data_IF_121521516106
#
_entry.id   IF_121521516106
#
_cell.length_a   1.000
_cell.length_b   1.000
_cell.length_c   1.000
_cell.angle_alpha   90.00
_cell.angle_beta   90.00
_cell.angle_gamma   90.00
#
_symmetry.space_group_name_H-M   'P 1'
#
loop_
_entity.id
_entity.type
_entity.pdbx_description
1 polymer ?
#
# COMPACT_ATOMS: atom_id res chain seq x y z
N UNK A 1 7.94 64.71 6.55
CA UNK A 1 8.17 66.14 5.55
C UNK A 1 7.77 65.93 4.30
N UNK A 2 6.48 66.17 4.21
CA UNK A 2 6.16 66.57 2.69
C UNK A 2 6.19 65.17 1.82
N UNK A 3 5.24 65.12 1.09
CA UNK A 3 3.85 65.39 0.68
C UNK A 3 3.07 65.72 -0.83
N UNK A 4 2.56 64.97 -1.34
CA UNK A 4 1.84 65.39 -3.01
C UNK A 4 2.18 64.52 -3.61
N UNK A 5 0.95 63.37 -4.66
CA UNK A 5 -0.19 63.87 -5.58
C UNK A 5 0.68 62.92 -6.59
N UNK A 6 0.06 62.20 -7.52
CA UNK A 6 -1.55 61.68 -8.24
C UNK A 6 -1.74 61.29 -9.03
N UNK A 7 -2.42 60.36 -9.34
CA UNK A 7 -3.28 59.73 -10.40
C UNK A 7 -2.90 59.68 -11.88
N UNK A 8 -3.30 58.57 -12.34
CA UNK A 8 -3.63 59.26 -14.26
C UNK A 8 -4.16 57.16 -14.43
N UNK A 9 -5.46 57.43 -14.66
CA UNK A 9 -6.26 55.90 -14.92
C UNK A 9 -6.73 56.36 -16.22
N UNK A 10 -6.67 54.66 -16.94
CA UNK A 10 -7.85 54.50 -18.17
C UNK A 10 -6.93 53.66 -18.76
N UNK A 11 -7.55 52.50 -18.89
CA UNK A 11 -8.83 52.00 -19.49
C UNK A 11 -8.81 50.86 -19.95
N UNK A 12 -10.21 49.42 -19.94
CA UNK A 12 -11.31 49.18 -19.80
C UNK A 12 -11.28 47.70 -19.98
N UNK A 13 -12.34 47.55 -18.87
CA UNK A 13 -14.02 47.05 -19.32
C UNK A 13 -13.90 45.71 -20.04
N UNK A 14 -15.35 44.67 -19.64
CA UNK A 14 -16.17 44.77 -18.53
C UNK A 14 -16.68 43.63 -18.49
N UNK A 15 -16.80 42.87 -17.02
CA UNK A 15 -18.54 42.92 -17.05
C UNK A 15 -19.29 41.72 -18.08
N UNK A 16 -20.44 40.73 -17.48
CA UNK A 16 -20.94 40.47 -16.12
C UNK A 16 -21.14 38.80 -16.30
N UNK A 17 -21.24 38.32 -14.93
CA UNK A 17 -22.22 38.44 -14.16
C UNK A 17 -23.81 37.95 -14.52
N UNK A 18 -24.42 36.92 -13.38
CA UNK A 18 -25.83 36.53 -13.53
C UNK A 18 -25.82 35.51 -12.13
N UNK A 19 -26.68 36.07 -11.36
CA UNK A 19 -26.94 35.33 -10.21
C UNK A 19 -28.31 34.67 -10.37
N UNK A 20 -28.90 33.57 -9.56
CA UNK A 20 -29.89 32.66 -8.75
C UNK A 20 -30.90 32.90 -9.89
N UNK A 21 -31.62 31.57 -9.66
CA UNK A 21 -32.95 31.60 -9.20
C UNK A 21 -34.50 30.65 -10.60
N UNK A 22 -34.72 29.72 -10.21
CA UNK A 22 -35.95 28.83 -10.06
C UNK A 22 -37.13 28.97 -10.94
N UNK A 23 -37.16 27.69 -11.19
CA UNK A 23 -38.72 27.48 -11.81
C UNK A 23 -38.85 25.61 -12.77
N UNK A 24 -39.47 25.45 -11.75
CA UNK A 24 -40.67 24.36 -12.72
C UNK A 24 -40.78 23.57 -13.59
N UNK A 25 -41.08 22.00 -13.37
CA UNK A 25 -41.60 21.39 -14.81
C UNK A 25 -42.13 20.05 -14.39
N UNK A 26 -42.96 19.90 -13.88
CA UNK A 26 -44.03 18.34 -13.69
C UNK A 26 -44.15 17.48 -15.08
N UNK A 27 -43.69 16.18 -14.52
CA UNK A 27 -44.49 15.07 -15.51
C UNK A 27 -44.91 13.93 -14.62
N UNK A 28 -46.31 13.61 -14.59
CA UNK A 28 -46.62 12.83 -13.68
C UNK A 28 -47.23 11.44 -14.30
N UNK A 29 -47.10 9.79 -13.99
CA UNK A 29 -47.94 8.92 -14.47
C UNK A 29 -47.32 7.73 -14.94
N UNK A 30 -47.10 6.50 -13.92
CA UNK A 30 -48.09 6.14 -13.23
C UNK A 30 -48.55 4.59 -13.27
N UNK A 31 -48.30 3.90 -12.43
CA UNK A 31 -48.63 2.60 -12.10
C UNK A 31 -47.74 2.02 -11.89
N UNK A 32 -47.16 0.77 -10.77
CA UNK A 32 -48.35 0.53 -9.71
C UNK A 32 -47.91 -1.00 -9.08
N UNK A 33 -47.71 -1.63 -8.42
CA UNK A 33 -46.99 -2.70 -7.95
C UNK A 33 -47.27 -3.25 -6.63
N UNK A 34 -47.90 -2.53 -5.31
CA UNK A 34 -47.39 -3.37 -4.04
C UNK A 34 -47.75 -4.99 -4.07
N UNK A 35 -46.81 -5.36 -3.63
CA UNK A 35 -46.87 -7.13 -2.53
C UNK A 35 -45.67 -7.20 -1.93
N UNK A 36 -45.19 -7.60 -0.77
CA UNK A 36 -46.28 -7.82 0.67
C UNK A 36 -45.32 -7.84 1.62
N UNK A 37 -45.21 -7.48 2.92
CA UNK A 37 -44.02 -7.55 3.67
C UNK A 37 -43.52 -8.74 3.78
N UNK A 38 -42.25 -9.11 4.86
CA UNK A 38 -42.30 -10.01 5.75
C UNK A 38 -41.17 -9.20 6.87
N UNK A 39 -41.69 -8.68 7.90
CA UNK A 39 -41.30 -8.31 9.02
C UNK A 39 -40.68 -9.40 9.81
N UNK A 40 -39.03 -9.32 9.84
CA UNK A 40 -38.07 -9.99 10.42
C UNK A 40 -37.22 -9.14 11.29
N UNK A 41 -37.70 -8.77 12.46
CA UNK A 41 -36.72 -8.15 13.25
C UNK A 41 -35.16 -8.87 13.87
N UNK A 42 -34.32 -8.75 13.48
CA UNK A 42 -32.78 -9.08 13.94
C UNK A 42 -31.68 -7.31 13.85
N UNK A 43 -31.47 -7.19 14.86
CA UNK A 43 -30.89 -6.12 15.19
C UNK A 43 -29.62 -6.84 15.20
N UNK A 44 -28.91 -6.03 13.65
CA UNK A 44 -27.69 -6.50 13.24
C UNK A 44 -27.18 -5.01 12.63
N UNK A 45 -25.58 -4.50 13.02
CA UNK A 45 -25.02 -3.22 12.37
C UNK A 45 -24.78 -3.55 11.10
N UNK A 46 -26.07 -2.73 10.62
CA UNK A 46 -25.76 -2.73 8.80
C UNK A 46 -25.08 -1.95 8.78
N UNK A 47 -23.41 -2.23 8.39
CA UNK A 47 -22.45 -1.55 7.51
C UNK A 47 -23.42 -1.36 6.15
N UNK A 48 -23.51 -0.84 5.47
CA UNK A 48 -24.18 -0.78 3.93
C UNK A 48 -23.26 -1.56 3.33
N UNK A 49 -22.58 -3.05 3.09
CA UNK A 49 -21.97 -3.51 1.56
C UNK A 49 -22.71 -3.25 0.77
N UNK A 50 -22.06 -2.05 0.37
CA UNK A 50 -22.73 -1.67 -1.07
C UNK A 50 -21.44 -2.79 -2.05
N UNK A 51 -22.13 -3.35 -2.32
CA UNK A 51 -21.36 -4.77 -2.91
C UNK A 51 -20.66 -3.72 -4.44
N UNK A 52 -19.54 -3.10 -4.35
CA UNK A 52 -19.43 -2.69 -5.03
C UNK A 52 -18.59 -3.80 -6.45
N UNK A 53 -19.55 -4.44 -7.35
CA UNK A 53 -19.10 -5.01 -8.35
C UNK A 53 -18.30 -4.49 -9.23
N UNK A 54 -17.28 -4.81 -9.48
CA UNK A 54 -16.46 -4.71 -10.58
C UNK A 54 -16.83 -5.40 -11.92
N UNK A 55 -17.18 -4.52 -12.67
CA UNK A 55 -17.35 -5.08 -14.11
C UNK A 55 -16.64 -5.50 -14.97
N UNK A 56 -15.44 -4.59 -14.92
CA UNK A 56 -14.63 -4.87 -15.94
C UNK A 56 -12.67 -4.54 -15.15
N UNK A 57 -12.12 -4.93 -15.64
CA UNK A 57 -10.51 -4.96 -15.91
C UNK A 57 -10.24 -3.51 -16.14
N UNK A 58 -10.84 -2.74 -16.95
CA UNK A 58 -10.36 -1.35 -16.78
C UNK A 58 -10.92 -0.56 -15.73
N UNK A 59 -11.55 -0.82 -15.46
CA UNK A 59 -12.10 -0.22 -13.73
C UNK A 59 -10.54 -0.82 -12.74
N UNK A 60 -10.05 -1.95 -12.47
CA UNK A 60 -8.97 -2.13 -11.84
C UNK A 60 -7.79 -1.18 -12.05
N UNK A 61 -7.50 -1.64 -13.45
CA UNK A 61 -6.46 -0.59 -13.74
C UNK A 61 -6.29 1.14 -14.03
N UNK A 62 -7.51 1.43 -13.76
CA UNK A 62 -7.94 3.07 -13.64
C UNK A 62 -7.51 3.30 -12.07
N UNK A 63 -7.70 2.44 -11.30
CA UNK A 63 -7.72 2.79 -9.85
C UNK A 63 -6.30 2.75 -9.39
N UNK A 64 -5.53 1.63 -10.02
CA UNK A 64 -4.31 1.70 -9.86
C UNK A 64 -3.28 3.00 -10.27
N UNK A 65 -3.90 3.37 -11.62
CA UNK A 65 -3.52 4.87 -12.18
C UNK A 65 -3.46 5.79 -11.41
N UNK A 66 -5.17 6.15 -10.86
CA UNK A 66 -5.56 7.10 -10.06
C UNK A 66 -4.84 6.96 -8.52
N UNK A 67 -4.68 5.83 -8.07
CA UNK A 67 -3.65 6.02 -6.82
C UNK A 67 -2.26 6.12 -7.06
N UNK A 68 -1.38 5.22 -8.39
CA UNK A 68 -0.16 6.06 -8.08
C UNK A 68 0.01 7.47 -8.85
N UNK A 69 -0.57 8.54 -9.18
CA UNK A 69 -0.62 9.37 -10.11
C UNK A 69 -0.86 10.28 -8.73
N UNK A 70 -1.43 9.76 -7.52
CA UNK A 70 -2.08 10.59 -6.43
C UNK A 70 -0.23 10.92 -5.72
N UNK A 71 -0.08 9.42 -5.29
CA UNK A 71 1.16 9.47 -4.45
C UNK A 71 2.53 9.82 -5.18
N UNK A 72 2.86 10.02 -6.39
CA UNK A 72 4.03 10.54 -7.00
C UNK A 72 3.61 11.82 -7.00
N UNK A 73 2.77 12.60 -6.63
CA UNK A 73 2.46 13.79 -6.65
C UNK A 73 2.82 14.32 -4.89
N UNK A 74 2.00 13.79 -4.28
CA UNK A 74 3.02 13.88 -2.59
C UNK A 74 4.10 13.87 -2.13
N UNK A 75 5.31 12.85 -3.44
CA UNK A 75 6.78 13.01 -3.20
C UNK A 75 7.35 14.17 -4.13
N UNK A 76 6.18 14.58 -5.24
CA UNK A 76 6.90 15.70 -6.09
C UNK A 76 6.68 17.08 -4.96
N UNK A 77 5.86 17.23 -4.57
CA UNK A 77 5.69 18.32 -3.71
C UNK A 77 6.15 18.02 -2.38
N UNK A 78 6.63 17.01 -1.82
CA UNK A 78 7.32 16.81 -0.42
C UNK A 78 8.78 17.25 -0.56
N UNK A 79 9.21 17.05 -2.01
CA UNK A 79 10.85 17.04 -2.60
C UNK A 79 10.84 18.67 -2.53
N UNK A 80 10.00 19.33 -3.49
CA UNK A 80 10.02 20.87 -3.60
C UNK A 80 9.81 21.79 -2.20
N UNK A 81 9.19 20.88 -1.26
CA UNK A 81 9.43 21.64 -0.06
C UNK A 81 10.50 21.88 0.57
N UNK A 82 11.45 20.54 0.63
CA UNK A 82 12.71 20.52 1.28
C UNK A 82 13.93 20.93 0.55
N UNK A 83 14.19 20.89 -0.87
CA UNK A 83 14.22 21.88 -1.46
C UNK A 83 14.56 23.42 -1.49
N UNK A 84 12.94 24.31 -0.81
CA UNK A 84 13.25 25.23 -0.84
C UNK A 84 13.42 25.77 0.53
N UNK A 85 13.79 24.77 1.62
CA UNK A 85 14.64 25.27 2.82
C UNK A 85 16.52 25.42 2.59
N UNK A 86 16.68 25.70 3.95
CA UNK A 86 17.94 25.78 4.00
C UNK A 86 18.81 24.45 3.73
N UNK A 87 19.86 24.65 2.69
CA UNK A 87 20.28 23.13 2.45
C UNK A 87 21.72 22.60 3.54
N UNK A 88 21.47 21.45 3.95
CA UNK A 88 22.39 20.86 4.87
C UNK A 88 22.29 19.49 4.51
N UNK A 89 23.63 18.91 5.80
CA UNK A 89 23.26 17.13 5.11
C UNK A 89 22.50 16.33 6.10
N UNK A 90 21.18 17.13 7.04
CA UNK A 90 20.28 16.57 7.16
C UNK A 90 19.15 16.25 6.06
N UNK A 91 19.09 17.70 5.19
CA UNK A 91 17.65 17.94 4.49
C UNK A 91 18.57 17.06 2.95
N UNK A 92 19.63 16.81 2.65
CA UNK A 92 20.03 15.79 2.10
C UNK A 92 19.76 14.52 2.14
N UNK A 93 19.57 14.11 3.08
CA UNK A 93 19.67 12.57 3.63
C UNK A 93 17.50 12.77 3.55
N UNK A 94 16.96 13.74 3.69
CA UNK A 94 15.96 13.42 3.21
C UNK A 94 14.93 13.64 2.17
N UNK A 95 15.91 14.36 1.27
CA UNK A 95 15.68 14.13 -0.63
C UNK A 95 16.43 12.89 -0.78
N UNK A 96 16.92 12.70 -0.36
CA UNK A 96 17.53 11.01 -0.83
C UNK A 96 16.32 9.77 -0.55
N UNK A 97 16.13 10.02 0.69
CA UNK A 97 14.92 9.40 1.55
C UNK A 97 13.73 9.35 0.33
N UNK A 98 13.00 10.46 0.19
CA UNK A 98 11.95 10.60 -0.74
C UNK A 98 12.44 10.24 -1.70
N UNK A 99 13.01 10.36 -3.00
CA UNK A 99 13.66 10.18 -4.04
C UNK A 99 13.48 8.28 -4.19
N UNK A 100 14.33 7.87 -3.33
CA UNK A 100 14.48 6.01 -2.99
C UNK A 100 13.10 5.66 -2.57
N UNK A 101 12.01 6.05 -1.73
CA UNK A 101 10.73 5.94 -1.37
C UNK A 101 9.77 5.90 -2.59
N UNK A 102 9.76 7.29 -3.71
CA UNK A 102 9.29 7.69 -4.46
C UNK A 102 9.60 6.19 -5.54
N UNK A 103 10.89 5.91 -5.72
CA UNK A 103 11.31 4.81 -6.94
C UNK A 103 11.04 3.36 -5.85
N UNK A 104 10.91 3.19 -4.78
CA UNK A 104 10.31 1.90 -4.39
C UNK A 104 8.39 1.94 -4.32
N UNK A 105 8.24 2.89 -3.85
CA UNK A 105 7.04 2.57 -4.51
C UNK A 105 6.18 2.36 -5.71
N UNK A 106 7.04 2.98 -6.61
CA UNK A 106 6.95 2.65 -8.17
C UNK A 106 7.21 1.15 -8.49
N UNK A 107 8.41 1.14 -8.00
CA UNK A 107 8.39 -0.78 -8.38
C UNK A 107 7.25 -1.34 -7.98
N UNK A 108 7.03 -1.52 -6.76
CA UNK A 108 5.97 -1.90 -6.09
C UNK A 108 4.74 -1.57 -6.75
N UNK A 109 4.27 -0.62 -7.14
CA UNK A 109 2.81 -0.64 -7.85
C UNK A 109 2.98 -1.14 -9.43
N UNK A 110 4.31 -1.60 -9.77
CA UNK A 110 4.42 -2.28 -10.98
C UNK A 110 4.36 -3.94 -11.04
N UNK A 111 4.54 -4.18 -9.58
CA UNK A 111 4.65 -5.32 -9.12
C UNK A 111 3.29 -5.65 -9.21
N UNK A 112 2.76 -4.66 -8.66
CA UNK A 112 1.07 -5.04 -8.36
C UNK A 112 0.13 -5.04 -9.76
N UNK A 113 0.26 -4.25 -10.66
CA UNK A 113 0.82 -4.06 -12.13
C UNK A 113 0.25 -5.39 -12.61
N UNK A 114 1.49 -6.02 -12.49
CA UNK A 114 1.82 -7.51 -13.21
C UNK A 114 1.12 -8.73 -12.72
N UNK A 115 0.84 -8.29 -10.99
CA UNK A 115 0.19 -9.68 -10.33
C UNK A 115 -1.51 -9.73 -10.97
N UNK A 116 -1.76 -8.20 -10.73
CA UNK A 116 -3.16 -8.20 -11.61
C UNK A 116 -3.24 -9.10 -12.98
N UNK A 117 -2.65 -8.23 -14.06
CA UNK A 117 -1.98 -8.82 -15.14
C UNK A 117 -2.53 -10.09 -15.36
N UNK A 118 -1.51 -10.91 -14.77
CA UNK A 118 -1.27 -12.46 -14.80
C UNK A 118 -2.41 -13.09 -14.09
N UNK A 119 -3.50 -12.49 -12.74
CA UNK A 119 -4.42 -13.34 -12.64
C UNK A 119 -5.65 -12.98 -13.31
N UNK A 120 -5.79 -11.24 -14.31
CA UNK A 120 -7.09 -11.46 -15.14
C UNK A 120 -6.77 -11.92 -16.60
N UNK A 121 -5.63 -12.49 -16.56
CA UNK A 121 -5.33 -13.26 -18.15
C UNK A 121 -5.52 -14.93 -17.56
N UNK A 122 -4.84 -15.33 -16.22
CA UNK A 122 -5.51 -16.86 -15.64
C UNK A 122 -7.10 -16.79 -15.72
N UNK A 123 -7.76 -15.62 -15.25
CA UNK A 123 -9.43 -15.97 -15.03
C UNK A 123 -9.72 -15.48 -16.25
N UNK A 124 -9.55 -15.28 -17.24
CA UNK A 124 -10.15 -14.88 -19.04
C UNK A 124 -9.88 -16.13 -19.73
N UNK A 125 -8.58 -16.60 -19.22
CA UNK A 125 -8.39 -18.12 -19.86
C UNK A 125 -9.47 -19.43 -19.19
N UNK A 126 -9.58 -19.28 -17.74
CA UNK A 126 -10.77 -20.17 -17.03
C UNK A 126 -12.17 -20.05 -17.21
N UNK A 127 -12.62 -18.88 -17.57
CA UNK A 127 -13.96 -18.81 -17.42
C UNK A 127 -14.70 -18.44 -18.34
N UNK A 128 -15.92 -18.06 -18.53
CA UNK A 128 -16.37 -17.93 -19.80
C UNK A 128 -16.98 -16.36 -19.39
N UNK A 129 -16.55 -15.15 -20.39
CA UNK A 129 -16.37 -13.78 -20.54
C UNK A 129 -17.67 -13.59 -20.16
N UNK A 130 -17.87 -12.44 -18.92
CA UNK A 130 -19.12 -12.09 -18.30
C UNK A 130 -20.09 -12.77 -17.86
N UNK A 131 -19.99 -14.31 -17.39
CA UNK A 131 -20.30 -15.02 -16.40
C UNK A 131 -20.08 -14.28 -15.15
N UNK A 132 -20.94 -14.98 -14.43
CA UNK A 132 -20.59 -14.61 -12.86
C UNK A 132 -19.54 -15.20 -12.25
N UNK A 133 -18.80 -16.03 -12.40
CA UNK A 133 -17.58 -16.86 -11.88
C UNK A 133 -16.52 -15.99 -12.63
N UNK A 134 -16.73 -15.54 -13.82
CA UNK A 134 -15.18 -14.09 -14.38
C UNK A 134 -15.54 -13.14 -13.50
N UNK A 135 -17.02 -12.81 -13.19
CA UNK A 135 -16.78 -11.48 -12.33
C UNK A 135 -16.49 -11.63 -11.12
N UNK A 136 -16.64 -12.69 -10.41
CA UNK A 136 -15.86 -13.23 -8.71
C UNK A 136 -14.83 -13.23 -8.93
N UNK A 137 -14.04 -13.44 -9.87
CA UNK A 137 -12.76 -13.67 -10.42
C UNK A 137 -11.96 -12.26 -10.29
N UNK A 138 -12.94 -11.33 -10.86
CA UNK A 138 -12.46 -9.69 -10.95
C UNK A 138 -12.79 -9.33 -10.04
N UNK A 139 -13.72 -9.15 -9.06
CA UNK A 139 -14.15 -8.56 -7.83
C UNK A 139 -12.85 -9.19 -6.62
N UNK A 140 -12.68 -10.64 -6.38
CA UNK A 140 -11.03 -11.23 -5.46
C UNK A 140 -10.29 -10.42 -6.07
N UNK A 141 -9.62 -10.05 -6.88
CA UNK A 141 -8.49 -9.30 -7.64
C UNK A 141 -8.37 -7.83 -7.49
N UNK A 142 -9.65 -7.02 -7.21
CA UNK A 142 -9.98 -5.81 -6.88
C UNK A 142 -9.75 -5.74 -5.82
N UNK A 143 -10.50 -6.64 -4.46
CA UNK A 143 -10.19 -6.70 -3.13
C UNK A 143 -8.74 -6.62 -2.71
N UNK A 144 -7.85 -7.49 -3.35
CA UNK A 144 -6.49 -7.45 -3.15
C UNK A 144 -5.61 -6.47 -3.69
N UNK A 145 -6.02 -5.67 -4.79
CA UNK A 145 -5.37 -4.67 -5.26
C UNK A 145 -5.66 -3.28 -4.45
N UNK A 146 -7.32 -2.96 -3.90
CA UNK A 146 -7.20 -1.73 -2.76
C UNK A 146 -6.67 -2.22 -1.72
N UNK A 147 -6.61 -3.36 -1.43
CA UNK A 147 -6.32 -3.48 0.58
C UNK A 147 -4.51 -3.61 -0.10
N UNK A 148 -3.38 -3.65 -0.85
CA UNK A 148 -2.49 -3.45 -1.32
C UNK A 148 -1.96 -2.14 -1.58
N UNK A 149 -2.76 -1.11 -2.26
CA UNK A 149 -2.51 -0.28 -2.70
C UNK A 149 -2.66 0.93 -1.16
N UNK A 150 -3.66 0.35 -0.56
CA UNK A 150 -3.79 0.95 1.21
C UNK A 150 -2.74 0.59 1.94
N UNK A 151 -2.03 -0.74 1.81
CA UNK A 151 -1.00 -0.96 2.70
C UNK A 151 0.35 0.06 2.32
N UNK A 152 0.23 0.03 0.67
CA UNK A 152 1.56 0.96 -0.19
C UNK A 152 1.57 2.60 0.20
N UNK A 153 0.49 2.73 1.04
CA UNK A 153 -0.26 4.07 0.58
C UNK A 153 0.82 4.50 2.28
N UNK A 154 0.88 3.97 3.46
CA UNK A 154 1.30 3.68 4.61
C UNK A 154 2.95 3.99 4.23
N UNK A 155 3.76 2.80 3.38
CA UNK A 155 4.72 2.70 3.57
C UNK A 155 5.68 4.22 2.81
N UNK A 156 5.34 5.10 2.64
CA UNK A 156 5.60 6.47 2.33
C UNK A 156 5.13 8.00 3.39
N UNK A 157 4.40 7.42 4.22
CA UNK A 157 3.85 8.41 5.56
C UNK A 157 4.63 9.11 6.35
N UNK A 158 5.50 8.46 6.73
CA UNK A 158 6.48 8.51 7.54
C UNK A 158 7.36 9.43 6.91
N UNK A 159 8.15 9.38 5.70
CA UNK A 159 9.17 10.43 5.16
C UNK A 159 8.64 11.54 4.38
N UNK A 160 7.37 11.56 4.05
CA UNK A 160 6.53 12.77 3.78
C UNK A 160 6.19 13.32 5.04
N UNK A 161 5.74 12.69 6.08
CA UNK A 161 5.72 13.56 7.32
C UNK A 161 6.86 14.15 7.51
N UNK A 162 7.83 13.66 7.27
CA UNK A 162 9.50 14.43 7.86
C UNK A 162 9.76 15.44 6.69
N UNK A 163 9.45 15.54 5.76
CA UNK A 163 9.71 16.43 4.63
C UNK A 163 8.46 17.98 5.05
N UNK A 164 7.56 17.52 5.74
CA UNK A 164 6.16 18.45 5.64
C UNK A 164 6.12 19.20 6.72
N UNK A 165 6.20 18.23 7.81
CA UNK A 165 5.84 18.93 9.05
C UNK A 165 6.36 18.87 10.66
N UNK A 166 7.79 18.46 9.68
CA UNK A 166 9.15 18.59 10.89
C UNK A 166 10.11 19.88 10.70
N UNK A 167 10.71 19.89 11.89
CA UNK A 167 12.23 20.69 11.45
C UNK A 167 13.06 20.32 10.83
N UNK A 168 14.17 20.61 9.32
CA UNK A 168 14.76 20.06 9.16
C UNK A 168 16.44 21.57 9.21
N UNK A 169 16.42 22.28 10.02
CA UNK A 169 17.58 22.96 10.23
C UNK A 169 17.84 22.28 11.08
N UNK A 170 18.01 21.10 12.12
CA UNK A 170 18.74 20.58 12.69
C UNK A 170 19.87 19.64 12.41
N UNK A 171 20.88 19.10 13.36
CA UNK A 171 21.40 18.01 13.29
C UNK A 171 21.65 16.45 13.36
N UNK A 172 20.15 16.17 13.76
CA UNK A 172 19.93 15.25 14.31
C UNK A 172 18.49 14.89 13.65
N UNK A 173 18.62 13.20 13.40
CA UNK A 173 17.59 12.70 12.40
C UNK A 173 16.76 12.03 13.63
N UNK A 174 14.83 13.09 13.37
CA UNK A 174 14.21 13.12 14.30
C UNK A 174 13.53 11.81 14.36
N UNK A 175 12.82 11.61 15.34
CA UNK A 175 11.26 10.21 15.49
C UNK A 175 10.59 11.00 15.05
N UNK A 176 9.90 10.17 14.15
CA UNK A 176 8.70 10.30 13.15
C UNK A 176 7.77 9.16 14.08
N UNK A 177 6.74 9.06 14.60
CA UNK A 177 5.57 7.88 15.22
C UNK A 177 5.11 7.23 13.68
N UNK A 178 4.92 6.64 13.33
CA UNK A 178 4.46 5.83 12.43
C UNK A 178 2.99 5.58 13.36
N UNK A 179 2.01 6.02 11.80
CA UNK A 179 0.63 6.40 12.41
C UNK A 179 0.07 4.91 12.57
N UNK A 180 0.37 3.87 11.92
CA UNK A 180 0.08 2.60 11.72
C UNK A 180 1.48 1.46 11.78
N UNK A 181 1.08 0.42 12.69
CA UNK A 181 2.63 -0.41 12.84
C UNK A 181 1.66 -1.98 12.74
N UNK A 182 3.02 -2.49 11.65
CA UNK A 182 2.36 -3.65 11.08
C UNK A 182 3.39 -4.79 11.62
N UNK A 183 3.60 -4.43 12.62
CA UNK A 183 4.80 -5.25 13.38
C UNK A 183 4.04 -6.43 14.24
N UNK A 184 3.01 -6.50 14.25
CA UNK A 184 2.21 -7.66 15.67
C UNK A 184 2.08 -9.02 13.99
N UNK A 185 1.41 -8.02 13.18
CA UNK A 185 1.04 -8.94 11.98
C UNK A 185 1.74 -9.98 11.05
N UNK A 186 3.46 -8.91 10.88
CA UNK A 186 4.32 -9.64 10.69
C UNK A 186 5.38 -10.66 11.04
N UNK A 187 4.84 -10.66 13.10
CA UNK A 187 5.35 -11.59 13.59
C UNK A 187 4.51 -12.41 13.13
N UNK A 188 3.15 -12.68 13.41
CA UNK A 188 2.04 -13.76 13.53
C UNK A 188 2.39 -14.11 12.19
N UNK A 189 2.31 -13.40 10.94
CA UNK A 189 2.85 -14.25 9.64
C UNK A 189 3.90 -14.77 9.22
N UNK A 190 5.20 -14.54 10.09
CA UNK A 190 6.07 -15.80 10.20
C UNK A 190 5.97 -16.64 10.79
N UNK A 191 4.77 -16.94 12.13
CA UNK A 191 4.65 -17.30 12.93
C UNK A 191 3.78 -18.98 12.13
N UNK A 192 3.25 -18.49 11.06
CA UNK A 192 2.64 -19.38 10.33
C UNK A 192 3.21 -20.15 9.44
N UNK A 193 4.65 -19.67 9.19
CA UNK A 193 5.70 -20.31 8.56
C UNK A 193 6.69 -21.05 9.78
N UNK A 194 6.67 -21.30 10.80
CA UNK A 194 7.75 -21.67 11.90
C UNK A 194 8.81 -20.83 11.84
N UNK A 195 8.80 -20.04 11.53
CA UNK A 195 9.93 -18.72 11.82
C UNK A 195 9.67 -17.68 13.23
N UNK A 196 10.56 -18.02 13.91
CA UNK A 196 11.08 -16.61 15.16
C UNK A 196 11.09 -15.15 14.00
N UNK A 197 10.13 -14.20 14.31
CA UNK A 197 10.44 -13.22 13.91
C UNK A 197 11.52 -12.41 14.76
N UNK A 198 11.35 -13.09 16.28
CA UNK A 198 13.11 -12.35 17.19
C UNK A 198 14.08 -12.04 16.04
N UNK A 199 14.30 -13.15 15.49
CA UNK A 199 15.72 -12.91 14.56
C UNK A 199 15.67 -12.25 13.40
N UNK A 200 14.85 -11.34 13.24
CA UNK A 200 14.47 -11.01 12.15
C UNK A 200 15.35 -9.63 13.06
N UNK A 201 14.76 -9.33 13.89
CA UNK A 201 15.31 -8.04 15.06
C UNK A 201 16.68 -8.07 14.72
N UNK A 202 17.41 -7.35 15.59
CA UNK A 202 18.74 -7.33 16.15
C UNK A 202 18.78 -5.74 17.79
N UNK A 203 19.28 -6.53 18.64
CA UNK A 203 19.28 -5.68 20.07
C UNK A 203 19.86 -4.13 19.97
N UNK A 204 20.62 -4.28 18.52
CA UNK A 204 21.90 -3.04 18.58
C UNK A 204 21.05 -1.81 17.41
N UNK A 205 19.93 -2.23 17.43
CA UNK A 205 19.45 -0.83 16.58
C UNK A 205 19.92 -0.93 15.25
N UNK A 206 20.45 -2.04 14.47
CA UNK A 206 21.68 -2.31 13.41
C UNK A 206 20.53 -2.25 11.98
N UNK A 207 20.63 -1.33 11.30
CA UNK A 207 19.55 -0.92 9.94
C UNK A 207 19.85 -2.10 8.88
N UNK A 208 21.40 -2.06 9.17
CA UNK A 208 21.93 -3.26 8.38
C UNK A 208 22.24 -4.51 8.21
N UNK A 209 21.89 -4.96 9.51
CA UNK A 209 21.76 -6.13 10.06
C UNK A 209 20.39 -6.37 9.90
N UNK A 210 19.17 -5.68 10.12
CA UNK A 210 17.85 -6.00 10.10
C UNK A 210 17.22 -6.04 8.57
N UNK A 211 18.16 -5.39 7.56
CA UNK A 211 17.66 -5.70 6.20
C UNK A 211 18.19 -6.88 5.97
N UNK A 212 19.54 -7.55 6.26
CA UNK A 212 19.96 -8.75 5.71
C UNK A 212 19.51 -9.57 6.15
N UNK A 213 18.86 -9.77 7.93
CA UNK A 213 17.83 -10.91 8.52
C UNK A 213 16.66 -10.99 7.59
N UNK A 214 16.46 -10.24 7.32
CA UNK A 214 14.92 -9.32 6.77
C UNK A 214 14.60 -10.59 5.37
N UNK A 215 16.21 -10.22 4.43
CA UNK A 215 16.14 -10.91 3.33
C UNK A 215 16.05 -12.49 3.29
N UNK A 216 17.14 -13.00 4.84
CA UNK A 216 16.79 -14.01 4.65
C UNK A 216 16.04 -14.93 5.36
N UNK A 217 15.16 -14.62 5.80
CA UNK A 217 13.82 -14.89 6.99
C UNK A 217 12.53 -14.90 5.71
N UNK A 218 12.53 -13.82 4.85
CA UNK A 218 11.56 -13.84 3.76
C UNK A 218 11.64 -14.75 2.42
N UNK A 219 13.27 -15.08 2.07
CA UNK A 219 13.73 -16.08 1.42
C UNK A 219 13.34 -17.31 1.73
N UNK A 220 13.31 -17.48 2.80
CA UNK A 220 13.55 -19.11 3.48
C UNK A 220 12.24 -19.28 3.72
N UNK A 221 11.12 -18.30 3.61
CA UNK A 221 9.75 -18.85 3.18
C UNK A 221 9.15 -18.92 1.93
N UNK A 222 10.13 -18.03 1.06
CA UNK A 222 9.47 -18.10 -0.34
C UNK A 222 10.08 -20.00 -0.54
N UNK A 223 11.36 -20.14 -0.06
CA UNK A 223 11.44 -21.75 -0.72
C UNK A 223 11.31 -22.32 -0.52
N UNK A 224 10.64 -22.42 1.10
CA UNK A 224 9.23 -23.53 1.95
C UNK A 224 8.25 -23.40 1.08
N UNK A 225 7.86 -22.37 0.70
CA UNK A 225 6.15 -22.06 -0.23
C UNK A 225 7.20 -22.88 -1.63
N UNK A 226 7.65 -22.87 -2.60
CA UNK A 226 7.92 -23.21 -3.57
C UNK A 226 7.97 -24.39 -3.49
N UNK A 227 8.64 -24.95 -2.88
CA UNK A 227 8.61 -26.58 -2.51
C UNK A 227 7.14 -27.56 -2.15
N UNK A 228 6.82 -26.83 -1.21
CA UNK A 228 5.31 -27.30 -0.88
C UNK A 228 4.30 -26.90 -1.59
N UNK A 229 4.20 -26.25 -2.97
CA UNK A 229 3.14 -25.70 -3.83
C UNK A 229 3.77 -27.01 -5.13
N UNK A 230 5.08 -27.13 -5.20
CA UNK A 230 5.20 -28.20 -6.44
C UNK A 230 4.84 -29.40 -5.94
N UNK A 231 4.76 -30.19 -4.68
CA UNK A 231 4.49 -31.43 -4.20
C UNK A 231 2.70 -31.12 -4.05
N UNK A 232 1.87 -29.95 -4.42
CA UNK A 232 0.82 -30.31 -4.98
C UNK A 232 0.46 -30.62 -6.32
N UNK A 233 -0.80 -30.78 -6.23
CA UNK A 233 -1.40 -31.19 -7.72
C UNK A 233 -1.23 -30.43 -9.53
N UNK A 234 -0.62 -31.29 -10.02
CA UNK A 234 -0.34 -30.00 -11.45
C UNK A 234 -1.59 -29.72 -11.54
N UNK A 235 -1.86 -28.09 -11.42
CA UNK A 235 -3.35 -27.39 -12.23
C UNK A 235 -2.69 -25.62 -12.71
N UNK A 236 -3.04 -25.74 -13.79
CA UNK A 236 -2.93 -24.52 -13.57
C UNK A 236 -3.17 -23.44 -13.40
N UNK A 237 -3.83 -23.31 -12.09
CA UNK A 237 -3.94 -22.18 -11.02
C UNK A 237 -2.34 -22.90 -10.15
N UNK A 238 -1.94 -23.90 -9.71
CA UNK A 238 -1.00 -24.16 -9.27
C UNK A 238 0.34 -23.18 -10.32
N UNK A 239 0.43 -23.04 -11.36
CA UNK A 239 1.39 -22.41 -12.52
C UNK A 239 1.29 -21.08 -12.39
N UNK A 240 0.02 -20.65 -12.01
CA UNK A 240 -0.28 -19.02 -11.60
C UNK A 240 0.69 -18.55 -9.96
N UNK A 241 -0.06 -19.30 -8.93
CA UNK A 241 0.66 -19.13 -7.39
C UNK A 241 2.18 -18.89 -7.25
N UNK A 242 2.65 -20.17 -8.65
CA UNK A 242 4.51 -20.19 -8.60
C UNK A 242 4.72 -18.80 -9.38
N UNK A 243 4.06 -18.48 -10.18
CA UNK A 243 4.38 -17.39 -10.86
C UNK A 243 4.18 -15.98 -10.31
N UNK A 244 3.05 -15.79 -9.07
CA UNK A 244 2.83 -14.98 -8.77
C UNK A 244 4.56 -14.67 -7.05
N UNK A 245 4.42 -16.31 -7.13
CA UNK A 245 5.34 -16.52 -5.92
C UNK A 245 6.60 -15.97 -5.76
N UNK A 246 7.37 -16.01 -7.34
CA UNK A 246 8.27 -15.80 -8.44
C UNK A 246 8.42 -14.13 -8.15
N UNK A 247 7.43 -13.36 -8.58
CA UNK A 247 7.48 -12.21 -9.06
C UNK A 247 7.76 -11.37 -7.41
N UNK A 248 6.83 -11.86 -6.30
CA UNK A 248 6.60 -11.49 -4.98
C UNK A 248 8.29 -11.68 -4.39
N UNK A 249 8.85 -12.95 -4.73
CA UNK A 249 10.25 -13.06 -4.06
C UNK A 249 11.41 -11.95 -4.51
N UNK A 250 11.07 -11.74 -6.15
CA UNK A 250 12.08 -10.69 -7.01
C UNK A 250 11.82 -9.55 -6.61
N UNK A 251 10.68 -8.90 -6.33
CA UNK A 251 10.17 -7.42 -6.18
C UNK A 251 10.42 -7.07 -4.59
N UNK A 252 10.37 -7.99 -3.68
CA UNK A 252 11.05 -8.03 -1.87
C UNK A 252 12.59 -7.90 -2.06
N UNK A 253 13.75 -8.66 -2.95
CA UNK A 253 14.61 -8.64 -2.61
C UNK A 253 14.97 -7.36 -3.49
N UNK A 254 14.66 -6.91 -4.58
CA UNK A 254 14.93 -5.61 -5.78
C UNK A 254 14.34 -4.49 -4.49
N UNK A 255 13.45 -4.39 -3.40
CA UNK A 255 12.98 -3.36 -2.37
C UNK A 255 14.24 -3.09 -1.53
N UNK A 256 13.99 -4.33 -1.06
CA UNK A 256 15.61 -4.56 0.24
C UNK A 256 16.27 -3.67 -0.52
N UNK A 257 16.65 -4.18 -1.90
CA UNK A 257 18.31 -3.57 -2.28
C UNK A 257 18.18 -1.97 -2.24
N UNK A 258 16.65 -1.83 -2.45
CA UNK A 258 16.88 0.00 -2.74
C UNK A 258 16.83 0.69 -1.36
N UNK A 259 16.20 -0.01 -0.16
CA UNK A 259 16.33 0.34 0.85
C UNK A 259 17.88 0.27 1.64
N UNK A 260 18.66 -1.10 1.23
CA UNK A 260 19.92 -0.80 1.64
C UNK A 260 20.63 0.20 1.35
N UNK A 261 20.50 0.76 -0.38
CA UNK A 261 21.69 1.65 -1.20
C UNK A 261 21.07 3.03 0.04
N UNK A 262 19.48 3.58 0.57
CA UNK A 262 19.47 4.30 0.94
C UNK A 262 20.01 4.68 2.21
N UNK A 263 20.16 3.48 3.36
CA UNK A 263 21.56 3.22 4.29
C UNK A 263 22.35 3.53 3.98
N UNK A 264 23.20 3.33 3.40
CA UNK A 264 24.32 3.13 2.79
C UNK A 264 24.91 4.67 2.53
N UNK A 265 23.88 5.24 1.61
CA UNK A 265 23.50 6.87 1.33
C UNK A 265 23.36 7.95 3.04
N UNK A 266 22.94 7.23 3.54
CA UNK A 266 22.48 8.12 4.72
C UNK A 266 23.66 8.05 5.64
N UNK A 267 24.70 7.10 5.80
CA UNK A 267 25.69 5.95 7.01
C UNK A 267 26.26 7.61 7.49
N UNK A 268 26.50 8.50 6.38
CA UNK A 268 27.43 9.64 6.66
C UNK A 268 27.09 10.52 7.98
N UNK A 269 25.84 11.20 7.79
CA UNK A 269 25.25 11.73 8.56
C UNK A 269 24.47 10.73 9.72
N UNK A 270 24.01 10.15 9.50
CA UNK A 270 23.68 8.33 10.44
C UNK A 270 24.72 8.31 11.85
N UNK A 271 25.80 8.37 11.16
CA UNK A 271 27.08 7.64 12.16
C UNK A 271 27.89 8.48 13.14
N UNK A 272 27.47 10.12 12.58
CA UNK A 272 28.00 11.20 13.09
C UNK A 272 26.71 11.60 14.09
N UNK A 273 25.52 10.96 14.23
CA UNK A 273 24.67 11.99 14.97
C UNK A 273 24.50 10.92 16.10
N UNK A 274 23.45 11.15 17.21
CA UNK A 274 23.29 10.68 18.87
C UNK A 274 22.57 9.34 18.53
N UNK A 275 22.48 8.83 19.50
CA UNK A 275 21.98 7.27 20.02
C UNK A 275 20.23 7.55 19.08
N UNK A 276 20.10 8.83 20.00
CA UNK A 276 18.43 9.15 19.41
C UNK A 276 18.22 8.79 17.60
N UNK A 277 19.24 9.51 17.39
CA UNK A 277 18.83 9.86 15.79
C UNK A 277 19.14 8.24 15.35
N UNK A 278 20.67 7.52 15.69
CA UNK A 278 20.80 6.03 15.06
C UNK A 278 18.91 5.31 15.31
N UNK A 279 18.46 5.60 16.36
CA UNK A 279 17.12 4.51 16.68
C UNK A 279 16.25 5.01 15.72
N UNK A 280 16.05 5.94 15.42
CA UNK A 280 14.94 7.17 14.52
C UNK A 280 14.83 6.25 13.49
N UNK A 281 16.29 5.97 12.75
CA UNK A 281 16.35 5.84 11.17
C UNK A 281 16.53 4.36 11.70
N UNK A 282 16.57 3.83 11.92
CA UNK A 282 16.22 2.18 12.30
C UNK A 282 14.45 2.24 12.48
N UNK A 283 14.00 2.62 13.14
CA UNK A 283 12.71 2.80 13.51
C UNK A 283 12.16 3.28 11.47
N UNK A 284 12.92 3.96 10.79
CA UNK A 284 12.20 4.18 9.64
C UNK A 284 12.47 3.39 8.95
N UNK A 285 13.64 2.72 9.12
CA UNK A 285 13.97 1.36 8.41
C UNK A 285 13.12 0.05 8.16
N UNK A 286 12.74 -0.04 9.51
CA UNK A 286 11.24 -1.21 10.28
C UNK A 286 10.51 -1.25 9.50
N UNK A 287 9.63 0.13 9.94
CA UNK A 287 8.45 0.35 8.93
C UNK A 287 8.25 0.06 7.63
N UNK A 288 9.34 0.60 6.82
CA UNK A 288 9.51 0.39 5.41
C UNK A 288 9.61 -0.98 4.99
N UNK A 289 10.51 -1.91 5.73
CA UNK A 289 10.61 -3.01 5.63
C UNK A 289 9.12 -4.09 5.85
N UNK A 290 8.66 -4.05 7.05
CA UNK A 290 7.43 -4.44 7.52
C UNK A 290 5.98 -3.95 6.60
N UNK A 291 6.01 -2.98 6.43
CA UNK A 291 5.11 -2.10 5.06
C UNK A 291 5.10 -3.29 4.06
N UNK A 292 6.23 -3.20 3.42
CA UNK A 292 6.40 -4.36 2.03
C UNK A 292 6.31 -5.85 2.36
N UNK A 293 6.56 -6.57 3.43
CA UNK A 293 6.31 -7.49 3.84
C UNK A 293 4.86 -7.80 3.84
N UNK A 294 4.26 -6.76 4.39
CA UNK A 294 2.70 -6.87 4.45
C UNK A 294 2.35 -7.23 3.13
N UNK A 295 2.50 -5.86 2.08
CA UNK A 295 1.85 -6.24 0.97
C UNK A 295 2.06 -7.57 0.59
N UNK A 296 3.12 -8.28 0.03
CA UNK A 296 3.79 -9.66 -0.16
C UNK A 296 2.88 -10.91 0.49
N UNK A 297 2.45 -10.32 2.00
CA UNK A 297 1.88 -11.57 2.60
C UNK A 297 0.59 -12.23 2.47
N UNK A 298 -0.07 -11.68 1.36
CA UNK A 298 -1.23 -12.58 0.79
C UNK A 298 -1.08 -13.21 0.32
N UNK A 299 -0.01 -12.99 -1.05
CA UNK A 299 0.18 -13.81 -2.16
C UNK A 299 0.97 -15.21 -0.85
N UNK A 300 1.65 -15.37 -0.12
CA UNK A 300 2.60 -15.70 0.80
C UNK A 300 1.70 -16.97 1.32
N UNK A 301 0.76 -16.33 2.45
CA UNK A 301 -0.64 -16.68 2.88
C UNK A 301 -1.04 -17.95 2.00
N UNK A 302 -1.38 -17.07 0.62
CA UNK A 302 -2.51 -18.09 0.04
C UNK A 302 -1.58 -19.10 -0.73
N UNK A 303 -0.74 -19.03 -0.94
CA UNK A 303 0.32 -20.08 -1.80
C UNK A 303 0.51 -20.94 -0.34
N UNK A 304 0.60 -20.64 0.71
CA UNK A 304 0.76 -21.96 1.73
C UNK A 304 -0.87 -22.44 2.19
N UNK A 305 -1.93 -21.57 1.86
CA UNK A 305 -3.38 -22.57 1.93
C UNK A 305 -3.31 -23.16 0.72
N UNK A 306 -3.11 -22.92 -0.45
CA UNK A 306 -2.75 -24.05 -1.33
C UNK A 306 -2.41 -25.35 -1.39
N UNK A 307 -1.12 -25.09 -0.71
CA UNK A 307 -0.30 -26.39 -0.24
C UNK A 307 -0.79 -27.57 0.22
N UNK A 308 -1.61 -26.69 0.98
CA UNK A 308 -2.18 -27.63 2.46
C UNK A 308 -3.48 -27.66 1.66
N UNK A 309 -4.48 -27.60 0.88
CA UNK A 309 -5.86 -27.59 0.45
C UNK A 309 -6.09 -27.34 -1.21
N UNK A 310 -6.60 -28.43 -1.89
CA UNK A 310 -7.08 -27.85 -3.13
C UNK A 310 -8.27 -27.04 -3.21
N UNK A 311 -9.02 -27.00 -2.03
CA UNK A 311 -10.42 -25.82 -2.27
C UNK A 311 -9.95 -24.40 -2.63
N UNK A 312 -8.86 -23.79 -2.27
CA UNK A 312 -7.95 -22.79 -2.67
C UNK A 312 -8.13 -21.94 -4.08
N UNK A 313 -8.73 -21.13 -4.17
CA UNK A 313 -9.20 -20.71 -6.05
C UNK A 313 -8.62 -19.30 -6.31
N UNK A 314 -8.55 -18.78 -7.49
CA UNK A 314 -8.23 -17.40 -7.80
C UNK A 314 -9.61 -16.70 -7.42
N UNK A 315 -11.21 -16.68 -7.29
CA UNK A 315 -12.11 -16.63 -6.48
C UNK A 315 -11.92 -16.28 -5.63
N UNK A 316 -11.46 -17.06 -4.35
CA UNK A 316 -11.02 -16.42 -3.20
C UNK A 316 -10.35 -14.99 -3.10
N UNK A 317 -10.33 -14.02 -2.30
CA UNK A 317 -8.86 -13.05 -2.49
C UNK A 317 -8.36 -13.72 -1.65
N UNK A 318 -7.07 -13.10 -1.72
CA UNK A 318 -5.86 -13.07 -0.34
C UNK A 318 -6.23 -12.50 0.86
N UNK A 319 -6.86 -11.34 0.96
CA UNK A 319 -7.36 -11.16 1.77
C UNK A 319 -8.44 -11.85 3.08
N UNK A 320 -9.57 -12.65 1.57
CA UNK A 320 -10.28 -13.40 2.71
C UNK A 320 -9.68 -14.53 3.09
N UNK A 321 -8.56 -14.84 2.50
CA UNK A 321 -7.95 -16.11 2.56
C UNK A 321 -7.01 -15.92 4.54
N UNK A 322 -6.36 -14.58 4.69
CA UNK A 322 -6.10 -13.98 5.33
C UNK A 322 -6.86 -14.20 6.49
N UNK A 323 -8.46 -13.67 6.64
CA UNK A 323 -9.29 -13.54 7.71
C UNK A 323 -9.60 -14.90 7.80
N UNK A 324 -10.15 -15.79 6.73
CA UNK A 324 -10.58 -16.97 7.39
C UNK A 324 -9.51 -17.86 7.67
N UNK A 325 -8.72 -18.25 7.10
CA UNK A 325 -7.53 -19.09 7.39
C UNK A 325 -6.31 -18.96 8.41
N UNK A 326 -5.84 -17.57 8.68
CA UNK A 326 -5.07 -17.52 9.66
C UNK A 326 -5.25 -16.56 10.95
N UNK A 327 -6.72 -16.23 11.07
CA UNK A 327 -6.94 -15.52 12.46
C UNK A 327 -5.93 -14.12 12.55
N UNK A 328 -5.55 -13.63 11.97
CA UNK A 328 -3.93 -12.37 11.75
C UNK A 328 -4.67 -11.26 11.38
N UNK A 329 -5.80 -10.92 11.02
CA UNK A 329 -6.62 -9.70 10.82
C UNK A 329 -6.52 -8.86 11.33
N UNK A 330 -7.03 -9.22 13.04
CA UNK A 330 -6.63 -8.32 14.12
C UNK A 330 -5.44 -7.79 14.29
N UNK A 331 -4.24 -7.80 13.58
CA UNK A 331 -3.09 -7.70 14.12
C UNK A 331 -2.81 -6.61 12.63
N UNK A 332 -3.97 -6.40 11.49
CA UNK A 332 -3.32 -5.60 10.40
C UNK A 332 -2.89 -4.45 10.70
N UNK A 333 -3.49 -3.44 10.82
CA UNK A 333 -2.95 -2.27 11.31
C UNK A 333 -3.43 -1.34 12.94
N UNK A 334 -2.30 -1.55 13.31
CA UNK A 334 -2.58 -1.09 14.86
C UNK A 334 -2.08 0.38 14.75
N UNK A 335 -3.79 1.16 15.13
CA UNK A 335 -3.28 3.01 15.21
C UNK A 335 -2.29 2.57 16.53
N UNK A 336 -1.38 3.17 16.63
CA UNK A 336 -0.59 3.41 17.66
C UNK A 336 -1.33 4.73 17.97
N UNK A 337 -2.02 4.72 19.29
CA UNK A 337 -2.99 5.62 20.30
C UNK A 337 -1.60 6.17 21.28
N UNK A 338 -1.55 7.62 21.28
CA UNK A 338 -0.60 8.48 22.16
C UNK A 338 -1.35 8.34 23.66
#
# INVERSE_FOLDING_TARGET
>A
LHGARAVGNNGGGDNNGFDDGGGGGDNSGGGGGDNGGGSGNGGGSSTRNIDFRINSVTQIMQTITFFKTSVISKFSSSINIVQSTEQNSYTSVVINSLNSNQKEFQMNVDYLDSIVSATVDYITETTEYGSDEYFEGLNAVYTDTEEKMEILSNYIETTVRRANYFSLDGSEYILIQQTTSYKDFVIKMYQVFGIDYEEVYNTEDDANSFITNSILKFSEVCLTLVTSVQMSEDTCYRELLLLKLQKTQKMFLETCDSINTQINESQEFISQSDANSKKAFYQDVTEWVETITVVYSGVLLKVNSYSKSTTVNVFQSEFQIIQYQYTIIESYNQTITN
#
